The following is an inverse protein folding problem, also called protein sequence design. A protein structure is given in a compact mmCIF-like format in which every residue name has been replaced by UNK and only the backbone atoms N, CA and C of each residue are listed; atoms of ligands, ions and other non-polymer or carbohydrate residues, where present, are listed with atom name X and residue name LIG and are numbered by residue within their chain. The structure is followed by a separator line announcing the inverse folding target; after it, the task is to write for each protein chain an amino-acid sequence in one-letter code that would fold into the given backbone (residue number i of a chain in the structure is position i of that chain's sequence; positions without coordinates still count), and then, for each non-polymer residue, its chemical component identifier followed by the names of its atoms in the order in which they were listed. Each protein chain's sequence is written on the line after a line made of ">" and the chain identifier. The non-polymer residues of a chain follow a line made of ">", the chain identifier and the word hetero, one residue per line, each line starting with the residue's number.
data_IF_349731235227
#
_entry.id   IF_349731235227
#
_cell.length_a   1.000
_cell.length_b   1.000
_cell.length_c   1.000
_cell.angle_alpha   90.00
_cell.angle_beta   90.00
_cell.angle_gamma   90.00
#
_symmetry.space_group_name_H-M   'P 1'
#
loop_
_entity.id
_entity.type
_entity.pdbx_description
1 polymer ?
#
# COMPACT_ATOMS: atom_id res chain seq x y z
N UNK A 1 31.27 -8.16 22.88
CA UNK A 1 30.28 -9.16 22.56
C UNK A 1 29.37 -8.32 22.66
N UNK A 2 28.50 -7.64 22.15
CA UNK A 2 27.59 -6.51 22.35
C UNK A 2 26.37 -6.91 21.88
N UNK A 3 25.56 -7.31 23.00
CA UNK A 3 24.17 -8.47 22.57
C UNK A 3 23.39 -7.47 21.87
N UNK A 4 23.19 -7.37 20.27
CA UNK A 4 22.16 -6.96 19.96
C UNK A 4 20.65 -7.57 19.77
N UNK A 5 20.04 -6.95 21.22
CA UNK A 5 18.49 -6.97 21.72
C UNK A 5 17.83 -5.33 20.37
N UNK A 6 17.73 -5.72 19.30
CA UNK A 6 16.49 -5.04 18.22
C UNK A 6 15.65 -5.03 19.30
N UNK A 7 15.71 -3.79 20.04
CA UNK A 7 14.17 -3.63 20.71
C UNK A 7 13.99 -2.10 20.89
N UNK A 8 12.88 -1.54 19.99
CA UNK A 8 12.21 -0.46 19.36
C UNK A 8 12.82 -0.51 17.70
N UNK A 9 11.35 -0.36 17.18
CA UNK A 9 10.33 0.29 16.65
C UNK A 9 9.37 0.25 16.33
N UNK A 10 8.32 0.99 16.99
CA UNK A 10 6.85 1.20 15.78
C UNK A 10 7.47 2.08 14.97
N UNK A 11 7.43 1.43 13.41
CA UNK A 11 8.52 1.70 12.15
C UNK A 11 6.91 2.72 11.63
N UNK A 12 6.66 3.41 11.83
CA UNK A 12 5.67 5.05 11.32
C UNK A 12 6.26 4.58 9.69
N UNK A 13 5.72 3.90 8.31
CA UNK A 13 6.59 4.05 7.29
C UNK A 13 7.05 5.35 6.81
N UNK A 14 5.80 5.90 6.86
CA UNK A 14 5.88 7.51 6.86
C UNK A 14 5.50 8.44 7.46
N UNK A 15 5.78 9.35 7.50
CA UNK A 15 5.48 10.74 8.43
C UNK A 15 4.68 11.57 8.05
N UNK A 16 3.64 12.12 8.93
CA UNK A 16 2.22 13.03 8.61
C UNK A 16 2.92 14.16 7.28
N UNK A 17 3.92 14.56 7.63
CA UNK A 17 4.54 15.75 6.35
C UNK A 17 4.58 15.17 5.54
N UNK A 18 5.30 13.39 5.09
CA UNK A 18 5.33 13.14 3.86
C UNK A 18 3.79 12.54 2.88
N UNK A 19 3.00 12.21 3.90
CA UNK A 19 1.83 12.13 3.80
C UNK A 19 0.59 13.37 3.26
N UNK A 20 1.22 14.79 3.44
CA UNK A 20 0.04 15.59 3.52
C UNK A 20 -0.47 15.97 2.14
N UNK A 21 0.49 15.91 1.17
CA UNK A 21 0.32 15.99 -0.19
C UNK A 21 -0.60 14.81 -1.01
N UNK A 22 -0.79 13.79 -0.30
CA UNK A 22 -1.54 12.62 -0.96
C UNK A 22 -2.87 12.34 0.02
N UNK A 23 -3.86 12.55 -1.39
CA UNK A 23 -5.37 12.79 -1.15
C UNK A 23 -5.65 10.74 -0.70
N UNK A 24 -6.55 10.83 0.00
CA UNK A 24 -7.09 9.59 0.59
C UNK A 24 -6.18 8.56 1.35
N UNK A 25 -5.11 9.09 1.82
CA UNK A 25 -4.35 7.91 2.05
C UNK A 25 -4.80 7.74 4.12
N UNK A 26 -4.65 6.60 4.35
CA UNK A 26 -4.78 5.80 5.40
C UNK A 26 -3.54 5.32 5.59
N UNK A 27 -3.33 5.74 7.17
CA UNK A 27 -2.03 4.87 8.04
C UNK A 27 -2.86 4.14 8.62
N UNK A 28 -2.23 3.06 9.21
CA UNK A 28 -2.65 1.57 9.98
C UNK A 28 -1.19 0.64 9.95
N UNK A 29 -1.31 0.43 11.64
CA UNK A 29 -0.05 0.31 12.10
C UNK A 29 0.51 -0.20 11.03
N UNK A 30 0.49 -1.03 10.10
CA UNK A 30 1.61 -2.69 9.90
C UNK A 30 1.27 -2.01 7.77
N UNK A 31 0.68 -1.32 7.69
CA UNK A 31 0.61 -0.63 6.48
C UNK A 31 0.30 1.02 6.12
N UNK A 32 0.64 1.30 4.35
CA UNK A 32 -0.23 2.95 4.32
C UNK A 32 -1.02 2.10 2.99
N UNK A 33 -2.48 2.48 3.52
CA UNK A 33 -3.48 2.57 2.05
C UNK A 33 -3.51 3.63 1.47
N UNK A 34 -3.71 3.85 0.00
CA UNK A 34 -3.73 5.16 -0.81
C UNK A 34 -4.77 4.67 -1.81
N UNK A 35 -5.80 5.30 -2.34
CA UNK A 35 -6.08 5.59 -3.10
C UNK A 35 -5.55 5.98 -4.87
N UNK A 36 -5.79 4.69 -5.65
CA UNK A 36 -4.50 4.63 -7.07
C UNK A 36 -5.70 4.75 -8.16
N UNK A 37 -5.33 5.15 -9.69
CA UNK A 37 -6.37 4.80 -10.38
C UNK A 37 -5.80 3.41 -10.65
N UNK A 38 -6.43 2.46 -11.16
CA UNK A 38 -5.80 1.26 -12.02
C UNK A 38 -6.26 1.16 -13.67
N UNK A 39 -5.42 1.08 -14.40
CA UNK A 39 -5.89 1.05 -16.21
C UNK A 39 -5.60 -0.22 -15.97
N UNK A 40 -6.51 -1.10 -16.42
CA UNK A 40 -6.91 -2.19 -16.73
C UNK A 40 -6.96 -1.92 -18.30
N UNK A 41 -6.17 -2.68 -19.46
CA UNK A 41 -6.52 -2.67 -20.98
C UNK A 41 -7.74 -3.10 -21.37
N UNK A 42 -8.31 -4.35 -20.45
CA UNK A 42 -9.70 -4.62 -21.26
C UNK A 42 -10.45 -4.33 -20.32
N UNK A 43 -10.56 -3.02 -19.34
CA UNK A 43 -11.91 -2.55 -18.63
C UNK A 43 -11.75 -1.20 -18.35
N UNK A 44 -10.67 -0.58 -19.25
CA UNK A 44 -10.65 0.81 -19.14
C UNK A 44 -9.67 1.00 -17.48
N UNK A 45 -10.22 2.25 -16.79
CA UNK A 45 -9.94 3.17 -15.33
C UNK A 45 -10.70 2.83 -14.27
N UNK A 46 -10.40 2.10 -13.41
CA UNK A 46 -11.09 1.74 -11.99
C UNK A 46 -10.45 2.46 -11.38
N UNK A 47 -11.20 2.67 -10.21
CA UNK A 47 -10.63 2.97 -8.77
C UNK A 47 -10.16 1.92 -8.25
N UNK A 48 -8.85 2.21 -7.50
CA UNK A 48 -8.10 0.71 -6.75
C UNK A 48 -7.60 1.44 -5.28
N UNK A 49 -6.81 0.72 -4.62
CA UNK A 49 -6.60 0.80 -3.48
C UNK A 49 -5.03 0.25 -3.33
N UNK A 50 -3.74 0.72 -3.31
CA UNK A 50 -2.84 0.24 -2.91
C UNK A 50 -2.33 0.39 -1.33
N UNK A 51 -1.57 -0.73 -0.83
CA UNK A 51 -1.55 -1.25 -0.02
C UNK A 51 0.21 -1.47 0.45
N UNK A 52 1.01 -0.55 1.40
CA UNK A 52 2.19 -0.44 1.21
C UNK A 52 2.61 -1.13 2.58
N UNK A 53 2.82 -2.22 2.82
CA UNK A 53 2.94 -2.80 4.09
C UNK A 53 4.74 -2.56 4.86
N UNK A 54 4.82 -2.46 5.99
CA UNK A 54 6.13 -2.00 6.85
C UNK A 54 7.23 -3.00 6.00
N UNK A 55 6.82 -3.99 5.98
CA UNK A 55 7.45 -5.27 5.31
C UNK A 55 8.07 -5.41 3.88
N UNK A 56 7.90 -4.01 3.26
CA UNK A 56 8.06 -3.75 1.63
C UNK A 56 7.07 -4.20 0.88
N UNK A 57 6.43 -5.23 1.41
CA UNK A 57 4.88 -5.69 0.24
C UNK A 57 4.04 -4.88 -0.11
N UNK A 58 3.91 -5.04 -1.34
CA UNK A 58 2.69 -4.32 -2.14
C UNK A 58 1.40 -5.09 -2.03
N UNK A 59 0.48 -4.26 -1.73
CA UNK A 59 -1.28 -5.12 -2.32
C UNK A 59 -2.22 -4.18 -3.26
N UNK A 60 -2.34 -4.32 -4.29
CA UNK A 60 -3.19 -3.78 -4.88
C UNK A 60 -4.60 -4.06 -5.51
N UNK A 61 -5.40 -3.61 -4.73
CA UNK A 61 -7.15 -4.08 -5.06
C UNK A 61 -7.63 -3.31 -5.80
N UNK A 62 -8.25 -3.87 -7.29
CA UNK A 62 -8.98 -3.44 -7.95
C UNK A 62 -10.30 -3.39 -8.10
N UNK A 63 -11.19 -2.53 -7.89
CA UNK A 63 -12.70 -2.39 -8.24
C UNK A 63 -13.58 -2.61 -9.43
N UNK A 64 -12.69 -3.15 -10.95
CA UNK A 64 -12.69 -2.80 -12.40
C UNK A 64 -14.12 -3.62 -12.35
N UNK A 65 -14.31 -4.17 -11.90
CA UNK A 65 -15.62 -5.42 -11.81
C UNK A 65 -15.88 -6.57 -10.41
N UNK A 66 -17.08 -7.22 -10.20
CA UNK A 66 -17.18 -8.02 -9.08
C UNK A 66 -16.45 -9.23 -9.78
N UNK A 67 -15.45 -9.61 -9.10
CA UNK A 67 -14.50 -11.17 -9.51
C UNK A 67 -13.56 -10.68 -10.32
N UNK A 68 -12.91 -9.25 -10.31
CA UNK A 68 -11.64 -8.68 -11.25
C UNK A 68 -10.37 -10.25 -10.42
N UNK A 69 -9.57 -10.33 -10.74
CA UNK A 69 -8.50 -11.61 -10.20
C UNK A 69 -6.99 -10.50 -10.84
N UNK A 70 -7.10 -9.80 -11.67
CA UNK A 70 -5.86 -8.91 -12.00
C UNK A 70 -5.01 -8.44 -10.75
N UNK A 71 -5.26 -8.04 -9.53
CA UNK A 71 -5.49 -7.39 -8.38
C UNK A 71 -4.08 -7.89 -7.05
N UNK A 72 -3.44 -9.21 -7.68
CA UNK A 72 -2.46 -9.75 -6.86
C UNK A 72 -1.67 -10.08 -7.22
N UNK A 73 -0.68 -9.35 -8.27
CA UNK A 73 1.22 -9.44 -8.46
C UNK A 73 1.57 -8.10 -9.12
N UNK A 74 2.40 -7.52 -7.88
CA UNK A 74 3.52 -6.55 -8.27
C UNK A 74 4.90 -6.78 -7.07
N UNK A 75 5.09 -8.12 -7.24
CA UNK A 75 6.70 -8.30 -7.15
C UNK A 75 7.55 -7.65 -7.75
N UNK A 76 7.66 -6.18 -7.37
CA UNK A 76 8.67 -5.34 -8.04
C UNK A 76 9.92 -5.87 -7.58
#
# INVERSE_FOLDING_TARGET
>A
MANGLEKESGFTMFSDDELKDVNGVKKVGEFVEVMCGCTSHRYGDAVGKLKIFVNGYLEITCECTPGCEEGLFLSL
#
